data_IF_541642054710
#
_entry.id   IF_541642054710
#
_cell.length_a   1.000
_cell.length_b   1.000
_cell.length_c   1.000
_cell.angle_alpha   90.00
_cell.angle_beta   90.00
_cell.angle_gamma   90.00
#
_symmetry.space_group_name_H-M   'P 1'
#
loop_
_entity.id
_entity.type
_entity.pdbx_description
1 polymer ?
#
# COMPACT_ATOMS: atom_id res chain seq x y z
N UNK A 1 -15.41 13.04 11.49
CA UNK A 1 -15.70 12.11 10.61
C UNK A 1 -13.98 11.66 11.61
N UNK A 2 -14.71 10.24 12.21
CA UNK A 2 -13.88 9.48 12.69
C UNK A 2 -12.11 8.77 11.93
N UNK A 3 -11.31 9.90 12.43
CA UNK A 3 -9.75 9.51 11.17
C UNK A 3 -9.72 7.70 11.65
N UNK A 4 -9.51 7.32 10.21
CA UNK A 4 -9.64 5.85 9.62
C UNK A 4 -8.25 5.56 9.72
N UNK A 5 -7.58 4.53 10.73
CA UNK A 5 -5.99 4.13 10.66
C UNK A 5 -5.36 3.65 8.94
N UNK A 6 -5.06 3.89 8.20
CA UNK A 6 -5.08 3.66 7.19
C UNK A 6 -4.03 2.62 7.06
N UNK A 7 -3.18 2.34 7.83
CA UNK A 7 -2.32 1.59 8.41
C UNK A 7 -3.10 -0.25 8.99
N UNK A 8 -4.41 0.05 9.27
CA UNK A 8 -4.93 -1.13 9.41
C UNK A 8 -6.14 -1.38 8.87
N UNK A 9 -6.34 -0.91 7.45
CA UNK A 9 -7.19 -1.36 6.42
C UNK A 9 -6.92 -2.37 5.69
N UNK A 10 -7.54 -3.42 5.49
CA UNK A 10 -7.75 -4.87 5.07
C UNK A 10 -7.99 -4.57 3.80
N UNK A 11 -6.88 -4.98 2.62
CA UNK A 11 -6.92 -5.07 0.81
C UNK A 11 -7.42 -6.36 0.60
N UNK A 12 -8.65 -6.52 0.12
CA UNK A 12 -9.31 -7.93 -0.34
C UNK A 12 -8.53 -8.75 -0.92
N UNK A 13 -9.34 -9.87 -1.40
CA UNK A 13 -8.49 -10.83 -1.52
C UNK A 13 -8.54 -10.96 -3.55
N UNK A 14 -9.57 -10.28 -3.95
CA UNK A 14 -9.79 -10.27 -4.99
C UNK A 14 -8.70 -9.19 -5.95
N UNK A 15 -8.55 -7.51 -4.69
CA UNK A 15 -7.68 -6.82 -5.45
C UNK A 15 -6.28 -7.20 -5.29
N UNK A 16 -6.20 -8.15 -4.36
CA UNK A 16 -4.54 -8.77 -3.77
C UNK A 16 -3.95 -9.62 -5.11
N UNK A 17 -5.24 -9.92 -5.79
CA UNK A 17 -5.11 -11.08 -6.58
C UNK A 17 -4.81 -10.40 -7.97
N UNK A 18 -5.55 -9.69 -8.37
CA UNK A 18 -5.74 -8.00 -9.62
C UNK A 18 -3.92 -7.22 -9.19
N UNK A 19 -3.23 -6.81 -8.39
CA UNK A 19 -2.41 -6.62 -8.30
C UNK A 19 -0.99 -7.57 -8.45
N UNK A 20 -1.25 -8.84 -8.06
CA UNK A 20 -0.48 -9.99 -8.65
C UNK A 20 -0.43 -10.20 -9.77
N UNK A 21 -1.11 -10.14 -10.58
CA UNK A 21 -1.33 -10.07 -11.98
C UNK A 21 -0.30 -8.80 -12.61
N UNK A 22 -1.13 -7.61 -12.10
CA UNK A 22 0.01 -6.44 -12.84
C UNK A 22 1.33 -6.74 -12.51
N UNK A 23 1.73 -6.97 -11.49
CA UNK A 23 3.40 -7.11 -11.50
C UNK A 23 3.98 -8.21 -11.92
N UNK A 24 3.11 -9.36 -12.39
CA UNK A 24 3.92 -10.53 -13.17
C UNK A 24 3.95 -9.42 -14.66
N UNK A 25 2.90 -8.72 -14.91
CA UNK A 25 2.67 -8.25 -16.77
C UNK A 25 3.60 -7.23 -16.75
N UNK A 26 3.88 -6.49 -16.00
CA UNK A 26 4.58 -5.16 -15.61
C UNK A 26 6.49 -5.89 -15.89
N UNK A 27 6.20 -7.10 -14.92
CA UNK A 27 7.73 -7.77 -15.58
C UNK A 27 7.65 -8.51 -16.97
N UNK A 28 6.92 -8.74 -17.17
CA UNK A 28 6.86 -9.76 -18.25
C UNK A 28 7.23 -9.02 -19.72
N UNK A 29 6.57 -7.36 -19.79
CA UNK A 29 6.36 -6.13 -20.77
C UNK A 29 7.81 -5.74 -20.94
N UNK A 30 8.03 -5.65 -19.56
CA UNK A 30 9.44 -4.91 -19.70
C UNK A 30 11.05 -5.40 -19.31
N UNK A 31 10.57 -6.46 -19.48
CA UNK A 31 11.82 -7.98 -19.05
C UNK A 31 12.86 -7.70 -18.09
N UNK A 32 12.01 -7.34 -16.97
CA UNK A 32 13.14 -6.99 -15.83
C UNK A 32 12.22 -7.72 -14.52
N UNK A 33 12.88 -8.26 -14.21
CA UNK A 33 12.83 -9.62 -13.30
C UNK A 33 11.85 -9.40 -12.02
N UNK A 34 12.43 -8.60 -11.44
CA UNK A 34 11.44 -7.89 -9.87
C UNK A 34 11.19 -6.99 -10.05
N UNK A 35 9.41 -7.07 -9.80
CA UNK A 35 8.66 -5.81 -10.06
C UNK A 35 7.56 -6.40 -8.88
N UNK A 36 7.89 -5.18 -7.69
CA UNK A 36 6.89 -5.62 -6.37
C UNK A 36 6.35 -4.09 -6.72
N UNK A 37 5.01 -4.87 -4.71
CA UNK A 37 4.12 -3.66 -4.82
C UNK A 37 4.71 -3.79 -2.92
N UNK A 38 5.43 -2.85 -2.41
CA UNK A 38 5.56 -2.41 -0.73
C UNK A 38 4.50 -2.26 0.03
N UNK A 39 4.50 -3.10 1.02
CA UNK A 39 3.50 -2.22 2.00
C UNK A 39 4.32 -1.59 3.27
N UNK A 40 3.63 -0.56 3.34
CA UNK A 40 4.94 -0.06 4.66
C UNK A 40 3.75 -0.04 5.66
N UNK A 41 4.05 -0.53 6.89
CA UNK A 41 3.61 -0.68 8.27
C UNK A 41 4.06 0.09 8.94
N UNK A 42 4.08 0.46 10.24
CA UNK A 42 4.62 1.41 11.64
C UNK A 42 5.87 1.30 11.53
N UNK A 43 6.52 0.15 11.34
CA UNK A 43 8.44 0.44 11.66
C UNK A 43 8.98 -0.99 10.28
N UNK A 44 7.96 -1.99 9.62
CA UNK A 44 8.37 -2.87 8.50
C UNK A 44 7.58 -2.02 7.22
N UNK A 45 8.36 -2.64 6.04
CA UNK A 45 8.06 -2.92 4.73
C UNK A 45 7.92 -4.37 4.41
N UNK A 46 6.57 -4.61 4.22
CA UNK A 46 5.85 -6.10 3.48
C UNK A 46 6.03 -6.18 1.85
N UNK A 47 7.06 -6.70 1.54
CA UNK A 47 6.71 -7.85 0.39
C UNK A 47 5.17 -8.09 -0.02
N UNK A 48 4.12 -7.41 -0.14
CA UNK A 48 3.05 -7.16 -0.42
C UNK A 48 2.42 -8.13 -1.53
N UNK A 49 3.28 -7.57 -2.75
CA UNK A 49 2.97 -8.95 -4.29
C UNK A 49 4.18 -8.57 -4.84
N UNK A 50 4.75 -9.69 -5.58
CA UNK A 50 5.97 -9.59 -6.59
C UNK A 50 5.91 -10.84 -7.39
N UNK A 51 6.57 -10.25 -8.26
CA UNK A 51 6.48 -10.95 -9.77
C UNK A 51 7.48 -12.53 -9.91
N UNK A 52 6.31 -12.51 -10.30
CA UNK A 52 7.00 -14.71 -10.32
C UNK A 52 7.96 -14.98 -11.75
N UNK A 53 8.86 -14.09 -11.81
CA UNK A 53 9.48 -14.39 -12.61
C UNK A 53 11.10 -15.44 -11.96
N UNK A 54 11.48 -16.26 -12.81
CA UNK A 54 12.81 -16.72 -12.59
C UNK A 54 14.28 -16.23 -11.51
N UNK A 55 14.03 -14.53 -11.55
CA UNK A 55 14.92 -13.96 -11.21
C UNK A 55 14.63 -13.27 -9.96
N UNK A 56 13.48 -13.24 -9.53
CA UNK A 56 12.93 -12.25 -8.30
C UNK A 56 13.47 -12.78 -6.77
N UNK A 57 14.49 -12.56 -6.85
CA UNK A 57 14.89 -12.68 -4.70
C UNK A 57 14.22 -12.55 -3.86
N UNK A 58 12.73 -11.97 -3.81
CA UNK A 58 12.38 -11.79 -2.63
C UNK A 58 10.92 -12.26 -2.60
N UNK A 59 10.90 -13.04 -0.75
CA UNK A 59 9.85 -13.01 -0.60
C UNK A 59 8.41 -13.28 -0.17
N UNK A 60 7.71 -13.46 -0.58
CA UNK A 60 5.92 -12.82 -0.37
C UNK A 60 6.26 -12.89 0.95
N UNK A 61 5.15 -11.98 1.47
CA UNK A 61 5.10 -11.43 3.17
C UNK A 61 6.43 -11.45 3.75
N UNK A 62 7.45 -11.25 2.89
CA UNK A 62 8.56 -10.90 4.10
C UNK A 62 8.86 -9.43 4.37
N UNK A 63 9.16 -9.01 5.73
CA UNK A 63 9.07 -8.16 6.14
C UNK A 63 10.58 -7.67 6.56
N UNK A 64 10.82 -6.42 6.07
CA UNK A 64 12.12 -5.40 6.83
C UNK A 64 11.62 -4.40 7.55
N UNK A 65 12.80 -3.80 8.66
CA UNK A 65 12.83 -2.79 9.40
C UNK A 65 13.55 -1.73 8.25
N UNK A 66 12.59 -0.81 8.46
CA UNK A 66 12.94 0.49 8.25
C UNK A 66 14.24 0.70 8.77
N UNK A 67 14.64 1.76 7.75
CA UNK A 67 16.22 2.39 8.78
C UNK A 67 17.33 1.73 7.71
N UNK A 68 16.91 0.97 6.88
CA UNK A 68 18.09 0.23 6.52
C UNK A 68 18.92 0.94 5.54
N UNK A 69 18.32 2.09 5.08
CA UNK A 69 18.98 2.13 3.74
C UNK A 69 18.44 1.54 2.48
N UNK A 70 17.16 1.10 2.59
CA UNK A 70 16.74 0.65 1.01
C UNK A 70 15.95 1.65 -0.10
N UNK A 71 16.05 1.20 -0.73
CA UNK A 71 15.46 2.29 -2.24
C UNK A 71 14.42 2.50 -1.43
N UNK A 72 13.12 1.47 -1.29
CA UNK A 72 11.96 1.58 -1.21
C UNK A 72 11.29 3.14 0.09
N UNK A 73 12.72 3.24 0.66
CA UNK A 73 12.77 4.42 2.33
C UNK A 73 12.59 5.21 1.11
N UNK A 74 13.27 5.76 0.71
CA UNK A 74 13.59 6.92 -0.06
C UNK A 74 12.42 7.48 -1.15
N UNK A 75 12.28 6.38 -1.54
CA UNK A 75 10.78 6.83 -2.27
C UNK A 75 9.65 7.48 -1.03
N UNK A 76 9.58 6.56 -0.05
CA UNK A 76 8.24 6.80 0.83
C UNK A 76 8.84 7.92 1.25
N UNK A 77 10.10 8.27 1.76
CA UNK A 77 10.38 9.56 2.60
C UNK A 77 10.26 11.37 1.39
N UNK A 78 10.61 10.60 0.48
CA UNK A 78 10.22 11.88 -0.29
C UNK A 78 9.29 11.60 -1.35
N UNK A 79 8.10 10.58 -1.33
CA UNK A 79 7.16 11.08 -1.74
C UNK A 79 7.63 11.49 -2.88
N UNK A 80 8.42 10.73 -4.10
CA UNK A 80 8.32 11.13 -4.87
C UNK A 80 8.96 9.98 -5.81
N UNK A 81 8.93 9.57 -7.11
CA UNK A 81 9.93 8.48 -7.75
C UNK A 81 11.27 8.50 -7.67
N UNK A 82 12.25 7.54 -7.65
CA UNK A 82 13.14 6.94 -7.55
C UNK A 82 13.75 6.25 -9.08
N UNK A 83 14.78 6.67 -9.50
CA UNK A 83 15.37 6.12 -10.43
C UNK A 83 16.62 6.18 -10.11
N UNK A 84 17.47 4.42 -10.12
CA UNK A 84 18.63 4.30 -10.05
C UNK A 84 19.24 3.46 -10.97
N UNK A 85 20.20 3.82 -11.78
CA UNK A 85 20.58 2.99 -12.95
C UNK A 85 21.59 1.85 -12.81
N UNK A 86 22.14 2.12 -11.90
CA UNK A 86 23.22 1.57 -11.22
C UNK A 86 24.06 1.63 -9.86
N UNK A 87 23.51 1.04 -9.01
CA UNK A 87 23.97 1.08 -7.65
C UNK A 87 25.66 1.15 -7.15
N UNK A 88 26.22 0.31 -7.97
CA UNK A 88 27.22 0.29 -7.93
C UNK A 88 28.63 1.20 -8.24
N UNK A 89 27.83 1.84 -9.20
CA UNK A 89 28.46 3.13 -9.57
C UNK A 89 27.65 4.41 -8.99
N UNK A 90 26.78 4.75 -8.17
CA UNK A 90 26.03 5.84 -7.89
C UNK A 90 26.51 5.82 -6.28
N UNK A 91 27.37 6.70 -5.63
CA UNK A 91 27.73 6.81 -4.18
C UNK A 91 26.70 7.22 -3.21
N UNK A 92 25.25 7.19 -3.89
CA UNK A 92 24.63 7.21 -2.75
C UNK A 92 23.87 6.08 -2.56
N UNK A 93 23.92 4.87 -3.29
CA UNK A 93 23.50 3.72 -3.17
C UNK A 93 24.18 2.87 -3.44
N UNK A 94 25.18 2.65 -3.71
CA UNK A 94 26.41 1.73 -3.60
C UNK A 94 26.51 0.89 -2.24
N UNK A 95 26.16 1.08 -0.56
CA UNK A 95 25.73 0.26 0.06
C UNK A 95 24.46 -0.27 -0.04
N UNK A 96 23.84 -0.31 -0.57
CA UNK A 96 22.14 -0.78 -0.27
C UNK A 96 22.15 -2.18 -0.07
N UNK A 97 21.33 -2.21 0.64
CA UNK A 97 21.16 -3.50 1.30
C UNK A 97 20.91 -4.75 -0.04
N UNK A 98 19.61 -4.43 -0.81
CA UNK A 98 19.44 -5.43 -2.29
C UNK A 98 20.57 -5.32 -3.08
N UNK A 99 22.10 -5.00 -3.19
CA UNK A 99 22.96 -5.33 -3.67
C UNK A 99 23.35 -6.68 -3.44
N UNK A 100 23.26 -7.01 -1.97
CA UNK A 100 23.68 -8.28 -1.77
C UNK A 100 22.78 -9.62 -2.55
N UNK A 101 21.22 -8.95 -2.23
CA UNK A 101 20.15 -9.70 -3.52
C UNK A 101 20.91 -9.64 -4.87
N UNK A 102 21.60 -9.16 -5.28
CA UNK A 102 21.92 -8.57 -6.54
C UNK A 102 21.26 -7.63 -7.19
N UNK A 103 20.21 -7.11 -6.81
CA UNK A 103 19.27 -6.38 -7.72
C UNK A 103 20.56 -4.67 -7.30
N UNK A 104 20.44 -3.97 -8.50
CA UNK A 104 21.71 -3.03 -8.82
C UNK A 104 21.05 -1.73 -8.85
N UNK A 105 19.74 -2.26 -9.96
CA UNK A 105 19.38 -1.09 -10.67
C UNK A 105 17.89 -1.39 -9.94
N UNK A 106 17.24 0.15 -9.61
CA UNK A 106 16.03 0.70 -9.49
C UNK A 106 15.18 1.59 -9.79
N UNK A 107 13.60 1.39 -10.06
CA UNK A 107 12.83 2.67 -10.46
C UNK A 107 11.22 2.18 -9.80
N UNK A 108 11.50 2.86 -8.86
CA UNK A 108 10.00 2.80 -7.53
C UNK A 108 9.01 4.24 -7.66
N UNK A 109 7.95 4.00 -7.22
CA UNK A 109 7.08 4.76 -7.01
C UNK A 109 6.21 4.75 -6.33
N UNK A 110 5.81 6.11 -5.05
CA UNK A 110 4.80 5.92 -3.89
C UNK A 110 3.14 5.62 -4.45
N UNK A 111 3.04 4.67 -3.31
CA UNK A 111 1.49 4.45 -3.34
C UNK A 111 0.83 5.67 -2.57
N UNK A 112 -0.50 5.80 -3.14
CA UNK A 112 -0.84 6.92 -2.21
C UNK A 112 -2.57 6.21 -1.23
N UNK A 113 -2.77 6.40 0.01
CA UNK A 113 -4.27 6.48 0.04
C UNK A 113 -4.93 8.01 -0.40
N UNK A 114 -6.34 7.88 -0.53
CA UNK A 114 -6.74 9.46 -1.11
C UNK A 114 -6.63 10.56 0.37
N UNK A 115 -6.40 9.59 0.98
CA UNK A 115 -6.31 11.17 2.52
C UNK A 115 -4.60 11.87 2.34
N UNK A 116 -3.88 11.38 1.75
CA UNK A 116 -2.26 11.29 1.43
C UNK A 116 -1.46 10.52 1.84
N UNK A 117 -1.94 9.88 2.85
CA UNK A 117 -0.88 8.87 3.64
C UNK A 117 -0.28 7.82 2.40
N UNK A 118 0.96 7.84 2.64
CA UNK A 118 1.84 6.43 2.03
C UNK A 118 1.61 5.42 1.85
N UNK A 119 1.06 4.45 1.49
CA UNK A 119 0.19 2.50 1.19
C UNK A 119 2.03 2.38 1.20
N UNK A 120 2.49 2.35 0.36
CA UNK A 120 3.96 2.18 0.31
C UNK A 120 4.70 1.96 -1.22
N UNK A 121 5.06 1.57 -1.88
CA UNK A 121 5.35 1.34 -3.18
C UNK A 121 5.44 0.51 -4.44
N UNK A 122 5.12 0.89 -5.55
CA UNK A 122 4.85 -0.23 -6.66
C UNK A 122 6.84 0.35 -7.19
N UNK A 123 7.50 -1.22 -7.18
CA UNK A 123 8.95 -0.61 -8.13
C UNK A 123 9.24 -1.28 -9.19
N UNK A 124 10.20 -1.53 -9.49
CA UNK A 124 11.05 -2.45 -10.23
C UNK A 124 12.51 -2.80 -10.11
N UNK A 125 13.40 -3.74 -9.95
CA UNK A 125 14.99 -3.99 -9.57
C UNK A 125 14.87 -5.16 -10.42
N UNK A 126 16.74 -4.58 -10.66
CA UNK A 126 17.13 -5.07 -11.60
C UNK A 126 18.65 -6.07 -11.41
N UNK A 127 18.92 -6.98 -11.57
CA UNK A 127 20.09 -7.12 -11.31
C UNK A 127 21.66 -6.68 -12.71
N UNK A 128 20.85 -6.10 -13.68
CA UNK A 128 22.18 -5.62 -14.88
C UNK A 128 21.47 -3.96 -14.38
N UNK A 129 22.50 -3.09 -15.02
CA UNK A 129 22.05 -1.68 -15.15
C UNK A 129 21.41 -1.68 -16.22
N UNK A 130 20.38 -0.77 -15.62
CA UNK A 130 19.30 -0.11 -16.50
C UNK A 130 18.82 1.11 -16.92
N UNK A 131 19.01 1.58 -17.75
CA UNK A 131 17.95 2.60 -18.59
C UNK A 131 16.42 2.37 -18.63
N UNK A 132 15.99 3.07 -17.20
CA UNK A 132 14.21 2.88 -17.82
C UNK A 132 13.56 3.93 -18.72
N UNK A 133 13.75 2.91 -19.65
CA UNK A 133 12.80 3.84 -20.95
C UNK A 133 11.62 4.83 -20.63
N UNK A 134 10.95 5.74 -21.48
CA UNK A 134 10.08 6.63 -21.71
C UNK A 134 8.73 5.25 -21.91
N UNK A 135 8.90 3.88 -22.43
CA UNK A 135 7.54 3.53 -22.30
C UNK A 135 7.56 2.56 -20.97
N UNK A 136 8.14 2.10 -20.34
CA UNK A 136 9.04 1.67 -19.03
C UNK A 136 8.35 2.42 -18.11
N UNK A 137 8.92 4.04 -18.11
CA UNK A 137 8.30 5.05 -17.09
C UNK A 137 6.57 5.02 -17.24
N UNK A 138 6.41 5.18 -18.39
CA UNK A 138 4.82 5.18 -18.76
C UNK A 138 4.05 4.33 -18.03
N UNK A 139 4.60 2.93 -18.30
CA UNK A 139 3.58 1.66 -17.55
C UNK A 139 3.96 1.53 -16.02
N UNK A 140 4.78 1.56 -15.62
CA UNK A 140 4.65 1.76 -14.30
C UNK A 140 3.65 2.72 -13.61
N UNK A 141 3.98 3.94 -14.33
CA UNK A 141 3.15 4.99 -13.49
C UNK A 141 1.73 4.96 -14.27
N UNK A 142 1.25 4.06 -15.12
CA UNK A 142 -0.23 3.90 -15.49
C UNK A 142 -0.88 3.13 -14.34
N UNK A 143 -0.09 2.10 -13.92
CA UNK A 143 -0.31 0.68 -13.02
C UNK A 143 -0.08 1.23 -11.41
N UNK A 144 0.50 2.09 -11.33
CA UNK A 144 0.20 3.10 -9.99
C UNK A 144 -0.55 3.72 -9.78
N UNK A 145 -1.49 4.51 -11.00
CA UNK A 145 -3.05 5.26 -10.92
C UNK A 145 -4.04 4.08 -10.67
N UNK A 146 -4.07 3.03 -11.34
CA UNK A 146 -4.68 1.78 -11.34
C UNK A 146 -4.94 1.58 -9.78
N UNK A 147 -3.66 0.75 -9.32
CA UNK A 147 -3.58 0.81 -7.99
C UNK A 147 -3.81 1.43 -6.68
N UNK A 148 -3.62 3.10 -7.16
CA UNK A 148 -4.44 4.11 -6.37
C UNK A 148 -5.93 4.35 -6.57
N UNK A 149 -6.16 3.73 -7.57
CA UNK A 149 -7.68 4.16 -8.05
C UNK A 149 -8.33 2.91 -6.46
N UNK A 150 -7.81 2.29 -6.98
CA UNK A 150 -8.54 0.20 -5.90
C UNK A 150 -8.16 0.74 -4.53
N UNK A 151 -6.81 1.39 -3.99
CA UNK A 151 -6.99 2.01 -2.85
C UNK A 151 -7.79 2.94 -2.46
N UNK A 152 -8.80 4.05 -3.55
CA UNK A 152 -9.40 4.62 -3.16
C UNK A 152 -10.79 4.09 -2.97
N UNK A 153 -10.76 2.79 -3.85
CA UNK A 153 -12.65 2.16 -3.19
C UNK A 153 -12.30 1.57 -2.20
N UNK A 154 -11.31 0.90 -2.15
CA UNK A 154 -10.96 0.40 -0.23
C UNK A 154 -10.88 1.13 0.72
N UNK A 155 -10.72 2.29 0.72
CA UNK A 155 -10.26 3.54 1.58
C UNK A 155 -11.93 3.98 2.15
N UNK A 156 -12.72 4.67 0.63
CA UNK A 156 -14.28 4.54 0.94
C UNK A 156 -14.80 3.37 1.45
N UNK A 157 -15.03 2.20 0.82
CA UNK A 157 -15.66 0.87 1.54
C UNK A 157 -15.09 1.07 3.50
N UNK A 158 -14.13 1.40 3.42
CA UNK A 158 -13.64 1.44 5.21
C UNK A 158 -14.78 2.54 5.85
N UNK A 159 -14.22 3.20 5.20
CA UNK A 159 -15.55 4.98 5.10
C UNK A 159 -16.78 4.48 5.78
N UNK A 160 -17.61 3.87 4.78
CA UNK A 160 -18.63 3.46 4.35
C UNK A 160 -19.15 2.39 6.04
N UNK A 161 -18.10 1.65 5.98
CA UNK A 161 -18.34 0.64 7.02
C UNK A 161 -18.21 1.45 8.39
N UNK A 162 -17.35 1.45 8.56
CA UNK A 162 -17.19 2.77 10.05
C UNK A 162 -18.42 3.30 10.38
N UNK A 163 -18.79 4.08 9.30
CA UNK A 163 -20.21 5.09 9.24
C UNK A 163 -21.38 4.44 9.93
N UNK A 164 -21.64 3.36 9.06
CA UNK A 164 -22.74 2.66 9.21
C UNK A 164 -22.42 2.03 10.81
N UNK A 165 -21.78 1.15 10.56
CA UNK A 165 -21.68 0.21 12.41
C UNK A 165 -21.79 2.00 13.72
N UNK A 166 -21.12 3.08 13.61
CA UNK A 166 -21.32 4.35 14.27
C UNK A 166 -23.23 4.27 14.45
N UNK A 167 -23.64 4.65 12.98
CA UNK A 167 -24.92 5.04 13.22
C UNK A 167 -25.46 3.78 13.43
N UNK A 168 -25.54 2.46 13.40
CA UNK A 168 -26.17 1.48 13.97
C UNK A 168 -25.98 1.37 15.82
N UNK A 169 -24.82 1.73 15.99
CA UNK A 169 -24.63 1.82 17.49
C UNK A 169 -25.78 3.12 17.82
N UNK A 170 -25.73 4.19 17.19
CA UNK A 170 -26.64 5.49 17.91
C UNK A 170 -27.97 4.14 17.76
N UNK A 171 -28.30 4.29 16.58
CA UNK A 171 -29.70 4.06 16.42
C UNK A 171 -30.57 3.01 17.38
N UNK A 172 -29.40 1.78 17.84
CA UNK A 172 -29.75 0.81 18.93
C UNK A 172 -29.84 1.34 20.66
N UNK A 173 -28.67 2.74 20.59
CA UNK A 173 -29.09 3.39 22.28
C UNK A 173 -30.12 4.32 22.26
N UNK A 174 -30.45 5.04 20.84
CA UNK A 174 -31.96 5.78 21.06
C UNK A 174 -33.10 4.81 20.93
N UNK A 175 -33.23 3.70 20.71
CA UNK A 175 -34.09 2.44 20.53
C UNK A 175 -34.06 1.83 22.10
N UNK A 176 -33.30 1.63 22.78
CA UNK A 176 -32.98 1.85 24.07
C UNK A 176 -33.79 2.32 25.22
N UNK A 177 -33.71 4.10 25.12
CA UNK A 177 -33.95 4.81 25.68
C UNK A 177 -35.12 5.26 25.51
N UNK A 178 -35.91 5.26 24.32
CA UNK A 178 -37.50 4.91 23.96
C UNK A 178 -38.54 3.59 24.42
N UNK A 179 -37.98 2.60 24.36
CA UNK A 179 -38.08 1.64 25.45
C UNK A 179 -38.32 1.97 26.43
N UNK A 180 -36.95 2.43 27.11
CA UNK A 180 -37.26 2.64 28.60
C UNK A 180 -38.31 4.02 29.06
N UNK A 181 -38.34 4.75 28.62
CA UNK A 181 -39.44 5.84 28.92
C UNK A 181 -40.89 5.21 28.48
N UNK A 182 -40.90 4.83 27.22
CA UNK A 182 -42.54 3.90 27.27
C UNK A 182 -42.29 3.00 28.67
N UNK A 183 -41.38 2.12 28.92
CA UNK A 183 -41.78 1.28 30.22
C UNK A 183 -41.88 1.98 31.47
N UNK A 184 -41.14 3.54 31.53
CA UNK A 184 -41.35 4.05 32.72
C UNK A 184 -43.42 4.22 33.17
N UNK A 185 -43.43 4.12 34.31
CA UNK A 185 -44.90 4.23 34.87
C UNK A 185 -45.23 5.77 35.21
N UNK A 186 -46.70 5.61 34.88
CA UNK A 186 -46.62 7.36 34.72
C UNK A 186 -46.21 8.24 35.93
N UNK A 187 -45.30 9.30 36.21
CA UNK A 187 -45.37 9.82 37.32
C UNK A 187 -46.93 10.67 37.90
N UNK A 188 -47.41 9.79 39.42
CA UNK A 188 -48.33 10.29 39.84
C UNK A 188 -47.54 11.80 40.54
N UNK A 189 -48.48 13.09 39.42
CA UNK A 189 -48.49 14.52 40.55
C UNK A 189 -49.28 14.07 41.56
N UNK A 190 -49.07 13.56 42.82
CA UNK A 190 -49.88 14.21 43.97
C UNK A 190 -49.75 16.09 43.94
N UNK A 191 -51.12 16.28 44.40
CA UNK A 191 -51.93 17.32 44.49
C UNK A 191 -51.48 17.88 45.50
#
# INVERSE_FOLDING_TARGET
MALIDTKEIYIHEDIGESWQEIVNLISEISAIPATLIMRLHKHELEVFTRSQTPNNPYTPRERERIGMGLYCEAVINGRKELIVNNALEDPDWCNNPDIKLGMIAYFGMPLHWPNGDIFGTICMLDNQPQQFDNPTKQLLRRFQAIIETDLNKVYQQAQLTNENKLLSKKVAEQTRELEQLRNSPPQQNSA
#
